data_IF_895130420115
#
_entry.id   IF_895130420115
#
_cell.length_a   1.000
_cell.length_b   1.000
_cell.length_c   1.000
_cell.angle_alpha   90.00
_cell.angle_beta   90.00
_cell.angle_gamma   90.00
#
_symmetry.space_group_name_H-M   'P 1'
#
loop_
_entity.id
_entity.type
_entity.pdbx_description
1 polymer ?
#
# COMPACT_ATOMS: atom_id res chain seq x y z
N UNK A 1 -5.77 -2.44 29.36
CA UNK A 1 -6.13 -3.69 28.79
C UNK A 1 -5.14 -4.96 28.91
N UNK A 2 -6.06 -5.95 29.68
CA UNK A 2 -5.55 -7.22 30.19
C UNK A 2 -4.79 -7.93 29.08
N UNK A 3 -3.38 -8.57 29.23
CA UNK A 3 -3.35 -9.61 28.33
C UNK A 3 -3.20 -10.80 28.18
N UNK A 4 -3.42 -11.60 27.50
CA UNK A 4 -3.85 -13.29 27.69
C UNK A 4 -2.77 -13.87 27.25
N UNK A 5 -2.47 -15.49 26.95
CA UNK A 5 -1.60 -16.15 26.37
C UNK A 5 -3.05 -16.75 25.60
N UNK A 6 -2.80 -16.92 24.29
CA UNK A 6 -4.08 -17.60 23.77
C UNK A 6 -3.59 -19.30 24.04
N UNK A 7 -4.66 -20.10 24.08
CA UNK A 7 -4.49 -21.48 24.42
C UNK A 7 -3.85 -22.15 23.47
N UNK A 8 -3.78 -21.95 22.10
CA UNK A 8 -2.56 -22.55 21.08
C UNK A 8 -1.52 -22.60 21.13
N UNK A 9 -1.02 -21.31 22.42
CA UNK A 9 0.32 -21.31 22.47
C UNK A 9 1.13 -21.23 23.95
N UNK A 10 0.06 -22.44 24.97
CA UNK A 10 0.53 -22.22 25.80
C UNK A 10 1.36 -23.53 25.92
N UNK A 11 1.60 -24.45 25.11
CA UNK A 11 2.63 -24.93 25.03
C UNK A 11 4.23 -24.64 24.79
N UNK A 12 3.70 -23.72 23.90
CA UNK A 12 5.31 -23.33 23.76
C UNK A 12 5.44 -22.19 25.18
N UNK A 13 4.33 -21.28 25.97
CA UNK A 13 4.98 -21.11 27.35
C UNK A 13 6.06 -22.08 28.09
N UNK A 14 4.99 -23.12 28.46
CA UNK A 14 5.20 -24.36 29.17
C UNK A 14 7.00 -24.59 28.56
N UNK A 15 7.22 -24.71 27.22
CA UNK A 15 8.78 -24.75 26.91
C UNK A 15 9.72 -24.20 27.40
N UNK A 16 9.35 -22.33 26.89
CA UNK A 16 10.29 -21.07 27.13
C UNK A 16 10.60 -21.25 29.32
N UNK A 17 9.01 -21.43 29.70
CA UNK A 17 9.44 -21.73 31.17
C UNK A 17 10.61 -22.69 31.63
N UNK A 18 10.40 -23.99 30.48
CA UNK A 18 10.98 -25.06 31.22
C UNK A 18 12.44 -25.30 30.88
N UNK A 19 12.79 -24.46 30.12
CA UNK A 19 14.00 -24.11 28.73
C UNK A 19 14.90 -22.99 30.13
N UNK A 20 13.97 -22.00 30.37
CA UNK A 20 14.51 -20.64 31.20
C UNK A 20 15.42 -21.15 32.56
N UNK A 21 14.85 -22.05 33.47
CA UNK A 21 15.52 -22.87 34.62
C UNK A 21 16.64 -23.27 34.41
N UNK A 22 17.28 -23.93 33.52
CA UNK A 22 18.37 -24.12 33.01
C UNK A 22 19.34 -23.44 32.06
N UNK A 23 19.12 -22.13 31.91
CA UNK A 23 19.95 -21.26 31.12
C UNK A 23 20.06 -20.07 31.73
N UNK A 24 21.61 -19.65 31.81
CA UNK A 24 21.88 -18.33 32.22
C UNK A 24 21.50 -17.36 31.80
N UNK A 25 21.70 -17.19 30.44
CA UNK A 25 21.31 -15.91 29.08
C UNK A 25 20.07 -16.34 28.02
N UNK A 26 19.37 -15.96 28.23
CA UNK A 26 18.40 -15.35 26.70
C UNK A 26 18.65 -14.46 25.53
N UNK A 27 18.99 -15.03 24.40
CA UNK A 27 19.21 -14.46 23.75
C UNK A 27 18.29 -14.11 22.54
N UNK A 28 17.53 -12.87 22.23
CA UNK A 28 16.34 -12.21 21.41
C UNK A 28 16.96 -12.52 19.59
N UNK A 29 16.19 -13.57 19.61
CA UNK A 29 16.66 -13.59 18.05
C UNK A 29 15.31 -13.37 17.24
N UNK A 30 14.03 -12.70 17.55
CA UNK A 30 13.12 -12.17 16.99
C UNK A 30 13.51 -11.43 15.33
N UNK A 31 12.40 -11.49 14.45
CA UNK A 31 12.63 -10.36 12.84
C UNK A 31 12.97 -9.09 13.75
N UNK A 32 13.80 -7.89 13.24
CA UNK A 32 14.16 -6.44 13.62
C UNK A 32 13.21 -5.44 13.76
N UNK A 33 11.78 -5.70 13.53
CA UNK A 33 11.27 -4.86 13.08
C UNK A 33 10.42 -4.60 14.60
N UNK A 34 9.22 -3.53 14.20
CA UNK A 34 8.52 -3.13 15.59
C UNK A 34 7.73 -3.97 15.99
N UNK A 35 6.98 -5.51 15.61
CA UNK A 35 6.10 -6.21 16.15
C UNK A 35 7.22 -7.54 16.62
N UNK A 36 8.14 -7.58 16.05
CA UNK A 36 8.98 -8.64 16.64
C UNK A 36 9.75 -8.15 17.56
N UNK A 37 9.85 -6.92 18.09
CA UNK A 37 10.16 -5.71 19.34
C UNK A 37 9.64 -6.75 20.54
N UNK A 38 8.20 -6.14 20.25
CA UNK A 38 7.09 -6.29 20.92
C UNK A 38 6.80 -7.91 21.52
N UNK A 39 6.82 -9.01 20.34
CA UNK A 39 7.07 -10.08 20.64
C UNK A 39 8.28 -10.65 21.89
N UNK A 40 9.20 -9.69 21.77
CA UNK A 40 10.69 -10.32 22.53
C UNK A 40 10.52 -9.83 24.42
N UNK A 41 9.44 -8.79 24.24
CA UNK A 41 9.28 -8.44 25.66
C UNK A 41 8.09 -9.59 26.10
N UNK A 42 7.22 -9.76 25.28
CA UNK A 42 6.44 -11.27 25.53
C UNK A 42 6.84 -12.30 25.85
N UNK A 43 7.96 -12.60 25.46
CA UNK A 43 9.04 -13.71 25.55
C UNK A 43 9.18 -13.14 27.09
N UNK A 44 10.33 -12.49 26.81
CA UNK A 44 10.96 -11.91 28.10
C UNK A 44 9.98 -12.07 29.56
N UNK A 45 8.65 -11.36 29.34
CA UNK A 45 8.08 -11.45 30.57
C UNK A 45 7.81 -13.44 31.22
N UNK A 46 7.38 -13.88 29.95
CA UNK A 46 7.31 -15.53 30.09
C UNK A 46 8.35 -16.40 31.16
N UNK A 47 9.36 -15.65 30.61
CA UNK A 47 10.98 -16.17 30.66
C UNK A 47 11.31 -15.66 32.44
N UNK A 48 10.94 -14.47 32.28
CA UNK A 48 11.63 -14.00 33.71
C UNK A 48 10.62 -14.26 35.08
N UNK A 49 9.52 -14.70 34.53
CA UNK A 49 8.20 -15.38 35.72
C UNK A 49 9.04 -16.28 36.31
N UNK A 50 9.75 -17.30 35.63
CA UNK A 50 10.43 -18.55 36.25
C UNK A 50 12.29 -18.24 36.21
N UNK A 51 12.97 -17.23 34.92
CA UNK A 51 14.10 -17.43 36.16
C UNK A 51 14.47 -15.60 35.89
N UNK A 52 13.98 -14.87 36.65
CA UNK A 52 14.12 -13.68 37.16
C UNK A 52 15.41 -13.28 36.98
N UNK A 53 16.97 -14.01 37.33
CA UNK A 53 18.14 -13.18 36.86
C UNK A 53 18.59 -13.89 35.86
N UNK A 54 17.69 -14.07 34.90
CA UNK A 54 18.92 -14.70 33.33
C UNK A 54 19.09 -13.09 32.71
N UNK A 55 20.30 -13.39 31.87
CA UNK A 55 20.99 -12.66 31.69
C UNK A 55 20.09 -12.00 30.14
N UNK A 56 19.81 -11.41 29.71
CA UNK A 56 18.80 -10.57 28.09
C UNK A 56 19.71 -10.06 27.32
N UNK A 57 19.65 -10.86 26.48
CA UNK A 57 20.26 -9.78 25.33
C UNK A 57 19.33 -9.87 23.86
N UNK A 58 19.63 -8.93 23.03
CA UNK A 58 18.96 -8.51 21.82
C UNK A 58 20.32 -8.97 20.91
N UNK A 59 19.57 -10.37 19.60
CA UNK A 59 20.64 -9.94 18.36
C UNK A 59 19.89 -8.76 17.04
N UNK A 60 20.76 -7.93 16.93
CA UNK A 60 19.79 -7.42 15.44
C UNK A 60 20.64 -7.33 13.88
N UNK A 61 19.97 -8.03 13.53
CA UNK A 61 20.05 -8.45 12.26
C UNK A 61 19.25 -7.66 10.64
N UNK A 62 19.41 -7.71 9.41
CA UNK A 62 18.66 -7.35 8.48
C UNK A 62 18.31 -8.39 7.40
N UNK A 63 19.02 -9.52 7.47
CA UNK A 63 19.41 -10.98 6.42
C UNK A 63 19.51 -11.75 7.59
N UNK A 64 19.45 -13.40 6.76
CA UNK A 64 19.69 -14.35 7.42
C UNK A 64 21.22 -14.69 6.77
N UNK A 65 21.85 -13.91 6.70
CA UNK A 65 23.52 -14.64 6.34
C UNK A 65 24.49 -14.98 7.16
N UNK A 66 25.48 -15.86 6.86
CA UNK A 66 26.03 -15.96 7.71
C UNK A 66 27.24 -14.90 8.46
N UNK A 67 27.28 -13.56 7.98
CA UNK A 67 27.85 -12.53 7.91
C UNK A 67 27.45 -12.11 8.72
N UNK A 68 25.91 -11.69 8.26
CA UNK A 68 25.03 -11.15 9.47
C UNK A 68 25.32 -11.40 11.04
N UNK A 69 24.69 -12.71 11.03
CA UNK A 69 24.35 -13.28 12.08
C UNK A 69 25.51 -13.26 13.05
N UNK A 70 27.13 -13.35 12.40
CA UNK A 70 28.12 -13.61 13.36
C UNK A 70 28.30 -12.30 13.66
N UNK A 71 27.88 -10.96 12.93
CA UNK A 71 28.06 -9.81 13.48
C UNK A 71 27.10 -9.66 14.54
N UNK A 72 25.58 -9.85 14.52
CA UNK A 72 24.73 -9.82 15.50
C UNK A 72 25.45 -10.37 16.58
N UNK A 73 26.06 -11.78 16.73
CA UNK A 73 26.71 -12.33 17.54
C UNK A 73 27.58 -11.36 18.71
N UNK A 74 28.04 -10.66 18.18
CA UNK A 74 29.51 -9.84 18.61
C UNK A 74 28.88 -8.46 19.27
N UNK A 75 27.96 -8.07 18.70
CA UNK A 75 27.55 -6.69 18.67
C UNK A 75 25.87 -6.82 19.70
N UNK A 76 25.56 -7.65 20.25
CA UNK A 76 24.62 -7.99 20.95
C UNK A 76 23.97 -6.83 22.17
N UNK A 77 22.82 -6.69 22.08
CA UNK A 77 22.36 -4.96 22.38
C UNK A 77 21.29 -5.67 23.64
N UNK A 78 20.65 -4.77 24.31
CA UNK A 78 19.43 -5.10 25.10
C UNK A 78 18.13 -4.72 24.47
N UNK A 79 16.89 -5.68 24.89
CA UNK A 79 15.74 -4.95 23.98
C UNK A 79 15.47 -3.41 24.64
N UNK A 80 14.73 -3.04 23.04
CA UNK A 80 14.04 -1.73 23.04
C UNK A 80 12.86 -1.34 23.87
N UNK A 81 12.90 -0.90 25.08
CA UNK A 81 11.93 -0.55 25.73
C UNK A 81 10.63 0.18 25.20
N UNK A 82 11.29 1.27 24.35
CA UNK A 82 10.18 2.53 23.65
C UNK A 82 9.98 1.71 22.66
N UNK A 83 10.45 1.00 21.90
CA UNK A 83 9.69 0.63 20.67
C UNK A 83 8.60 -0.71 21.03
N UNK A 84 8.70 -1.37 21.90
CA UNK A 84 7.73 -2.13 22.70
C UNK A 84 6.71 -1.05 23.37
N UNK A 85 7.19 0.04 23.88
CA UNK A 85 5.60 0.89 24.43
C UNK A 85 5.10 1.57 23.32
N UNK A 86 5.63 2.28 22.56
CA UNK A 86 5.42 2.87 21.16
C UNK A 86 4.35 1.64 20.49
N UNK A 87 4.72 0.10 20.45
CA UNK A 87 3.52 -0.60 19.53
C UNK A 87 2.20 -1.14 21.02
N UNK A 88 2.83 -0.88 22.07
CA UNK A 88 1.66 -1.50 23.15
C UNK A 88 0.62 -0.15 22.99
N UNK A 89 1.06 0.87 22.75
CA UNK A 89 0.17 2.57 22.60
C UNK A 89 -0.70 2.47 21.34
N UNK A 90 0.03 1.84 19.76
CA UNK A 90 -0.44 1.58 18.85
C UNK A 90 -1.44 0.32 19.43
N UNK A 91 -1.42 -0.39 19.63
CA UNK A 91 -2.29 -1.74 19.99
C UNK A 91 -3.87 -1.09 20.88
N UNK A 92 -3.60 -0.28 22.00
CA UNK A 92 -4.28 0.16 22.53
C UNK A 92 -5.20 1.43 22.00
N UNK A 93 -4.66 1.74 21.77
CA UNK A 93 -5.17 2.90 20.60
C UNK A 93 -6.47 2.54 19.57
N UNK A 94 -6.13 1.48 19.12
CA UNK A 94 -6.85 0.94 17.59
C UNK A 94 -7.47 -0.07 18.31
N UNK A 95 -7.29 -0.61 19.52
CA UNK A 95 -8.43 -1.83 20.00
C UNK A 95 -9.65 -0.59 21.14
N UNK A 96 -9.11 0.39 21.55
CA UNK A 96 -9.98 1.40 22.08
C UNK A 96 -11.33 1.94 21.51
N UNK A 97 -10.49 2.96 20.17
CA UNK A 97 -11.18 2.76 19.00
C UNK A 97 -11.97 2.45 18.41
N UNK A 98 -11.31 1.23 17.85
CA UNK A 98 -11.89 0.51 16.88
C UNK A 98 -12.93 -0.47 17.67
N UNK A 99 -13.08 -1.09 18.88
CA UNK A 99 -14.48 -1.35 19.58
C UNK A 99 -15.51 -0.33 19.98
N UNK A 100 -15.11 0.80 20.28
CA UNK A 100 -16.02 1.53 20.86
C UNK A 100 -17.01 2.23 19.42
N UNK A 101 -16.05 2.12 18.27
CA UNK A 101 -17.04 3.15 17.73
C UNK A 101 -17.64 1.77 16.50
N UNK A 102 -17.17 0.56 16.57
CA UNK A 102 -17.45 -0.39 16.02
C UNK A 102 -18.88 -0.82 16.85
N UNK A 103 -19.11 -1.18 17.71
CA UNK A 103 -19.91 -0.87 18.75
C UNK A 103 -21.16 0.25 18.64
N UNK A 104 -20.92 1.26 18.45
CA UNK A 104 -21.86 2.30 18.35
C UNK A 104 -22.53 2.32 17.13
N UNK A 105 -22.04 2.25 16.03
CA UNK A 105 -22.10 2.47 14.35
C UNK A 105 -22.88 0.90 14.33
N UNK A 106 -22.59 -0.46 14.74
CA UNK A 106 -23.26 -1.56 14.64
C UNK A 106 -24.91 -1.44 15.39
N UNK A 107 -24.82 -0.97 16.85
CA UNK A 107 -25.96 -0.64 17.45
C UNK A 107 -26.89 0.41 16.82
N UNK A 108 -26.52 1.39 16.57
CA UNK A 108 -26.91 2.64 15.97
C UNK A 108 -27.86 2.77 14.45
N UNK A 109 -26.87 2.17 13.74
CA UNK A 109 -27.20 1.52 12.47
C UNK A 109 -28.59 0.76 12.26
N UNK A 110 -27.94 -0.23 13.21
CA UNK A 110 -28.58 -1.86 13.16
C UNK A 110 -29.78 -1.44 13.53
N UNK A 111 -30.63 -0.30 14.29
CA UNK A 111 -31.84 0.02 14.64
C UNK A 111 -32.34 0.81 14.03
N UNK A 112 -31.45 1.44 13.05
CA UNK A 112 -32.31 2.19 12.06
C UNK A 112 -32.92 1.68 10.96
N UNK A 113 -31.86 0.56 10.12
CA UNK A 113 -31.71 0.23 9.69
C UNK A 113 -32.22 -1.24 9.29
N UNK A 114 -33.55 -1.93 9.61
CA UNK A 114 -33.48 -3.17 9.78
C UNK A 114 -33.06 -3.98 8.30
N UNK A 115 -33.37 -3.59 6.99
CA UNK A 115 -32.59 -3.60 5.89
C UNK A 115 -31.12 -3.92 5.46
N UNK A 116 -30.28 -3.04 5.81
CA UNK A 116 -29.04 -3.22 6.20
C UNK A 116 -28.25 -4.42 6.76
N UNK A 117 -29.12 -4.93 7.87
CA UNK A 117 -28.68 -5.88 8.43
C UNK A 117 -28.61 -7.23 7.10
N UNK A 118 -29.14 -7.01 6.14
CA UNK A 118 -29.37 -8.11 4.99
C UNK A 118 -27.94 -7.70 4.00
N UNK A 119 -27.78 -6.85 3.94
CA UNK A 119 -26.38 -6.25 3.56
C UNK A 119 -25.04 -7.31 4.26
N UNK A 120 -25.47 -7.38 5.37
CA UNK A 120 -24.23 -7.59 6.38
C UNK A 120 -24.20 -8.98 6.23
N UNK A 121 -24.93 -9.57 5.82
CA UNK A 121 -25.40 -11.40 5.93
C UNK A 121 -24.21 -12.20 5.27
N UNK A 122 -23.22 -12.23 5.23
CA UNK A 122 -22.54 -13.48 4.60
C UNK A 122 -22.90 -14.50 5.70
N UNK A 123 -23.44 -15.39 4.68
CA UNK A 123 -23.76 -17.03 5.31
C UNK A 123 -24.79 -16.94 6.64
N UNK A 124 -25.36 -15.69 6.72
CA UNK A 124 -26.79 -16.48 7.76
C UNK A 124 -26.48 -15.80 9.00
N UNK A 125 -25.04 -14.71 9.20
CA UNK A 125 -24.32 -14.52 10.42
C UNK A 125 -24.23 -12.85 10.11
N UNK A 126 -25.15 -12.03 10.69
CA UNK A 126 -25.01 -10.75 11.24
C UNK A 126 -23.58 -10.27 11.47
N UNK A 127 -23.08 -9.98 10.42
CA UNK A 127 -21.54 -8.86 10.34
C UNK A 127 -22.00 -7.97 10.84
N UNK A 128 -21.18 -7.22 11.72
CA UNK A 128 -20.83 -5.74 12.48
C UNK A 128 -20.71 -4.45 10.96
N UNK A 129 -20.68 -3.54 11.61
CA UNK A 129 -20.33 -2.14 11.09
C UNK A 129 -19.13 -2.05 11.45
N UNK A 130 -18.07 -2.62 11.10
CA UNK A 130 -16.67 -1.98 11.68
C UNK A 130 -15.79 -0.04 11.24
N UNK A 131 -15.34 -0.12 12.33
CA UNK A 131 -14.57 0.60 12.35
C UNK A 131 -13.32 0.87 12.52
N UNK A 132 -11.89 1.73 12.62
CA UNK A 132 -11.11 1.66 12.21
C UNK A 132 -10.14 2.74 12.54
N UNK A 133 -9.28 3.51 13.18
CA UNK A 133 -8.60 4.61 12.91
C UNK A 133 -7.96 4.81 11.60
N UNK A 134 -7.07 3.76 11.15
CA UNK A 134 -6.56 3.69 9.87
C UNK A 134 -7.14 3.20 8.73
N UNK A 135 -8.72 2.00 8.85
CA UNK A 135 -9.06 1.74 8.17
C UNK A 135 -10.25 2.85 7.18
N UNK A 136 -10.51 3.26 7.91
CA UNK A 136 -11.55 4.48 7.80
C UNK A 136 -11.37 5.24 6.73
N UNK A 137 -10.12 5.64 6.77
CA UNK A 137 -9.62 7.16 6.12
C UNK A 137 -9.01 6.03 4.57
N UNK A 138 -8.27 4.89 5.32
CA UNK A 138 -7.94 4.00 4.01
C UNK A 138 -8.84 3.86 2.57
N UNK A 139 -10.49 3.10 3.47
CA UNK A 139 -11.59 3.31 2.39
C UNK A 139 -12.02 5.23 1.99
N UNK A 140 -11.88 6.17 2.47
CA UNK A 140 -12.00 7.41 2.32
C UNK A 140 -11.44 7.37 1.04
N UNK A 141 -10.29 7.01 0.89
CA UNK A 141 -9.62 7.14 -0.64
C UNK A 141 -10.10 6.46 -1.90
N UNK A 142 -10.85 5.19 -1.58
CA UNK A 142 -11.24 4.88 -2.34
C UNK A 142 -12.73 5.33 -2.90
N UNK A 143 -13.47 5.72 -1.64
CA UNK A 143 -14.73 6.13 -1.68
C UNK A 143 -14.22 7.49 -2.76
N UNK A 144 -13.71 8.51 -2.54
CA UNK A 144 -13.22 9.94 -2.98
C UNK A 144 -13.05 9.88 -4.61
N UNK A 145 -12.15 8.59 -5.10
CA UNK A 145 -11.66 7.99 -6.40
C UNK A 145 -13.22 8.00 -7.11
N UNK A 146 -13.63 7.28 -6.28
CA UNK A 146 -15.17 6.45 -7.28
C UNK A 146 -16.06 7.56 -7.06
N UNK A 147 -16.14 8.63 -6.24
CA UNK A 147 -17.16 9.90 -6.25
C UNK A 147 -16.65 11.10 -7.46
N UNK A 148 -15.27 10.97 -7.56
CA UNK A 148 -14.28 11.90 -8.72
C UNK A 148 -15.17 11.78 -10.03
N UNK A 149 -14.86 10.08 -10.14
CA UNK A 149 -15.07 9.15 -11.34
C UNK A 149 -16.28 9.56 -11.62
N UNK A 150 -17.68 9.40 -10.64
CA UNK A 150 -19.05 9.09 -11.29
C UNK A 150 -19.60 10.61 -11.14
N UNK A 151 -18.71 11.97 -10.27
CA UNK A 151 -19.30 12.94 -10.53
C UNK A 151 -18.30 13.83 -11.70
N UNK A 152 -17.22 12.98 -12.71
CA UNK A 152 -16.84 13.48 -13.64
C UNK A 152 -17.72 13.98 -14.94
N UNK A 153 -17.65 15.51 -15.13
CA UNK A 153 -18.12 16.29 -16.60
C UNK A 153 -17.37 15.73 -17.39
N UNK A 154 -17.59 14.92 -18.89
CA UNK A 154 -16.03 15.04 -19.93
C UNK A 154 -16.63 16.03 -20.66
N UNK A 155 -15.68 17.21 -20.61
CA UNK A 155 -15.05 18.30 -21.71
C UNK A 155 -14.96 18.19 -22.74
N UNK A 156 -15.82 18.16 -24.26
CA UNK A 156 -14.54 18.11 -25.27
C UNK A 156 -13.83 19.09 -25.59
N UNK A 157 -12.59 18.45 -26.30
CA UNK A 157 -12.03 19.57 -26.85
C UNK A 157 -11.33 18.92 -28.41
N UNK A 158 -10.85 19.73 -28.55
CA UNK A 158 -9.87 19.33 -29.94
C UNK A 158 -8.54 19.01 -29.83
N UNK A 159 -8.31 18.72 -30.66
CA UNK A 159 -6.67 18.54 -31.32
C UNK A 159 -6.15 18.64 -32.88
N UNK A 160 -5.26 19.21 -33.05
CA UNK A 160 -4.58 19.53 -34.38
C UNK A 160 -3.42 18.79 -34.23
N UNK A 161 -3.96 17.52 -35.22
CA UNK A 161 -3.06 16.26 -35.97
C UNK A 161 -2.28 16.58 -37.08
N UNK A 162 -1.06 16.94 -36.98
CA UNK A 162 -0.46 16.89 -38.77
C UNK A 162 0.38 15.68 -38.99
N UNK A 163 -0.12 14.90 -39.76
CA UNK A 163 0.55 13.50 -40.19
C UNK A 163 0.93 13.47 -41.58
N UNK A 164 1.88 13.06 -41.84
CA UNK A 164 3.02 13.30 -43.26
C UNK A 164 3.10 11.78 -43.33
N UNK A 165 3.36 11.52 -44.69
CA UNK A 165 4.03 10.48 -45.29
C UNK A 165 5.39 10.36 -45.32
N UNK A 166 6.40 9.69 -44.18
CA UNK A 166 7.91 9.27 -44.23
C UNK A 166 8.07 8.81 -46.06
N UNK A 167 8.88 9.28 -46.58
CA UNK A 167 10.04 8.97 -47.63
C UNK A 167 10.57 7.46 -47.00
N UNK A 168 10.32 5.92 -47.30
CA UNK A 168 11.30 5.50 -46.89
C UNK A 168 12.86 5.35 -46.88
N UNK A 169 13.42 5.43 -46.06
CA UNK A 169 14.91 5.53 -45.99
C UNK A 169 15.29 4.27 -46.70
N UNK A 170 15.90 4.72 -48.40
CA UNK A 170 16.67 3.72 -48.57
C UNK A 170 17.89 3.51 -48.62
N UNK A 171 18.80 2.69 -47.53
CA UNK A 171 19.95 2.92 -47.31
C UNK A 171 20.61 1.76 -47.96
N UNK A 172 21.22 1.98 -48.99
CA UNK A 172 21.81 1.17 -50.04
C UNK A 172 21.70 -0.07 -49.71
N UNK A 173 20.79 -1.07 -51.10
CA UNK A 173 21.46 -1.94 -51.99
C UNK A 173 21.60 -3.22 -50.70
N UNK A 174 20.73 -3.53 -49.54
CA UNK A 174 20.05 -5.09 -49.98
C UNK A 174 18.72 -4.49 -49.71
N UNK A 175 17.80 -5.97 -50.54
CA UNK A 175 16.67 -6.28 -50.30
C UNK A 175 16.00 -6.61 -49.44
N UNK A 176 15.20 -6.23 -48.37
CA UNK A 176 14.22 -7.06 -47.19
C UNK A 176 12.94 -6.17 -47.69
N UNK A 177 12.16 -7.73 -47.56
CA UNK A 177 10.60 -6.99 -47.72
C UNK A 177 9.85 -6.54 -47.28
N UNK A 178 9.61 -5.05 -47.46
CA UNK A 178 9.64 -3.60 -46.89
C UNK A 178 8.08 -4.39 -47.18
N UNK A 179 7.37 -4.48 -46.06
CA UNK A 179 5.61 -4.21 -45.97
C UNK A 179 5.44 -2.78 -46.50
N UNK A 180 4.11 -2.92 -47.72
CA UNK A 180 3.48 -2.40 -48.64
C UNK A 180 3.00 -1.07 -47.71
N UNK A 181 3.26 -0.43 -46.27
CA UNK A 181 2.90 0.11 -46.11
C UNK A 181 3.52 1.65 -45.79
N UNK A 182 3.68 2.64 -46.28
CA UNK A 182 4.75 3.95 -46.31
C UNK A 182 4.27 4.45 -45.32
N UNK A 183 5.56 4.42 -44.09
CA UNK A 183 5.53 5.06 -42.47
C UNK A 183 5.41 6.16 -42.60
N UNK A 184 4.35 6.35 -41.85
CA UNK A 184 3.71 7.66 -41.37
C UNK A 184 4.26 8.60 -40.00
N UNK A 185 4.51 10.13 -40.69
CA UNK A 185 5.02 10.39 -39.20
C UNK A 185 4.04 11.41 -38.59
N UNK A 186 3.91 11.21 -37.22
CA UNK A 186 2.56 12.12 -36.28
C UNK A 186 3.92 13.51 -35.78
N UNK A 187 2.84 14.49 -36.18
CA UNK A 187 3.71 15.52 -34.96
C UNK A 187 2.83 15.87 -34.06
N UNK A 188 3.00 15.88 -32.54
CA UNK A 188 2.80 16.30 -31.83
C UNK A 188 2.43 18.17 -31.73
N UNK A 189 1.19 18.39 -31.72
CA UNK A 189 1.13 20.06 -31.79
C UNK A 189 1.57 20.61 -30.22
N UNK A 190 2.59 21.62 -30.26
CA UNK A 190 3.04 22.18 -29.03
C UNK A 190 2.11 22.73 -28.19
N UNK A 191 0.23 23.10 -28.99
CA UNK A 191 -0.26 24.02 -27.60
C UNK A 191 -1.47 22.51 -27.26
N UNK A 192 -0.85 21.11 -27.30
CA UNK A 192 -1.75 20.34 -26.55
C UNK A 192 -3.39 19.92 -27.45
N UNK A 193 -4.20 20.58 -26.56
CA UNK A 193 -5.84 20.57 -26.88
C UNK A 193 -6.27 21.50 -26.17
N UNK A 194 -7.67 21.92 -26.92
CA UNK A 194 -8.04 23.69 -27.15
C UNK A 194 -9.49 23.02 -26.56
N UNK A 195 -10.38 23.71 -25.69
CA UNK A 195 -11.45 23.41 -25.31
C UNK A 195 -12.44 24.36 -25.44
N UNK A 196 -12.18 25.37 -26.33
CA UNK A 196 -12.94 26.14 -26.99
C UNK A 196 -13.08 25.86 -28.53
N UNK A 197 -14.11 25.01 -28.64
CA UNK A 197 -14.75 24.91 -30.27
C UNK A 197 -14.07 25.60 -31.18
N UNK A 198 -14.43 27.23 -31.13
CA UNK A 198 -14.36 28.51 -32.17
C UNK A 198 -13.04 28.09 -32.48
N UNK A 199 -12.08 28.44 -31.71
CA UNK A 199 -10.47 28.71 -31.22
C UNK A 199 -9.80 27.52 -32.10
N UNK A 200 -10.07 26.54 -31.47
CA UNK A 200 -9.68 25.24 -32.65
C UNK A 200 -9.76 24.98 -33.83
N UNK A 201 -11.44 25.53 -34.25
CA UNK A 201 -11.74 24.98 -35.84
C UNK A 201 -10.90 26.54 -36.64
N UNK A 202 -10.87 27.94 -35.77
CA UNK A 202 -10.00 28.67 -36.09
C UNK A 202 -8.69 28.55 -36.64
N UNK A 203 -8.41 27.89 -35.96
CA UNK A 203 -6.26 27.83 -35.64
C UNK A 203 -6.39 26.57 -36.85
N UNK A 204 -7.17 25.71 -37.02
CA UNK A 204 -7.26 24.99 -37.83
C UNK A 204 -7.33 25.26 -39.74
N UNK A 205 -7.82 26.16 -39.60
CA UNK A 205 -8.35 26.70 -41.44
C UNK A 205 -6.98 27.22 -41.31
N UNK A 206 -6.41 28.22 -40.11
CA UNK A 206 -5.31 29.19 -40.46
C UNK A 206 -4.38 28.26 -40.87
N UNK A 207 -4.27 26.94 -40.22
CA UNK A 207 -2.92 25.74 -40.78
C UNK A 207 -3.51 25.39 -42.13
N UNK A 208 -4.57 25.40 -42.44
CA UNK A 208 -5.16 24.48 -43.76
C UNK A 208 -4.85 25.60 -44.87
N UNK A 209 -4.62 26.99 -44.85
CA UNK A 209 -4.77 28.03 -45.70
C UNK A 209 -3.52 28.20 -45.89
N UNK A 210 -2.10 28.96 -44.67
CA UNK A 210 -1.13 28.57 -44.98
C UNK A 210 -0.32 26.95 -45.60
N UNK A 211 -1.01 26.19 -45.81
CA UNK A 211 -0.72 24.77 -46.16
C UNK A 211 -0.98 24.71 -47.75
N UNK A 212 -2.07 25.24 -48.11
CA UNK A 212 -2.29 25.47 -49.13
C UNK A 212 -1.84 26.52 -50.29
N UNK A 213 -1.22 27.29 -49.52
CA UNK A 213 -0.75 28.64 -50.07
C UNK A 213 0.94 28.36 -50.24
N UNK A 214 1.79 27.30 -49.49
CA UNK A 214 2.92 26.96 -49.79
C UNK A 214 2.92 26.28 -51.02
N UNK A 215 1.56 24.62 -50.77
CA UNK A 215 1.61 24.18 -52.30
C UNK A 215 1.10 24.91 -53.76
N UNK A 216 1.04 25.68 -54.10
CA UNK A 216 0.67 26.28 -54.96
C UNK A 216 1.92 27.55 -55.21
N UNK A 217 2.86 27.54 -54.76
CA UNK A 217 3.85 29.01 -54.85
C UNK A 217 5.61 27.45 -54.67
N UNK A 218 5.41 26.16 -54.75
CA UNK A 218 6.08 25.09 -54.90
C UNK A 218 5.63 24.85 -56.34
#
# INVERSE_FOLDING_TARGET
>A
VESYIPNDKKDLEKSLKNEARHCSMLILWLDCDSEGERIAFEVLEVVKEQNPSIHVRRARFSAITASEIHQAMRSLQLPNQLVNEMVSARQEADLRSGVAFTRFLTLALGNTFQNIQAVSSRNGKKQPISYGPCQFPTLGLVVDRFLTIRNFIPQKFRVIELVTEGKPFVETESSVNVSNSVPTLKFEWNRGRIFDLFVADALYEYCVECATQVNERA
#
